data_IF_191221842353
#
_entry.id   IF_191221842353
#
_cell.length_a   1.000
_cell.length_b   1.000
_cell.length_c   1.000
_cell.angle_alpha   90.00
_cell.angle_beta   90.00
_cell.angle_gamma   90.00
#
_symmetry.space_group_name_H-M   'P 1'
#
loop_
_entity.id
_entity.type
_entity.pdbx_description
1 polymer ?
#
# COMPACT_ATOMS: atom_id res chain seq x y z
N UNK A 1 20.74 -14.37 -4.09
CA UNK A 1 20.16 -13.36 -3.03
C UNK A 1 18.59 -12.69 -3.72
N UNK A 2 17.49 -13.02 -3.34
CA UNK A 2 16.65 -11.93 -3.41
C UNK A 2 16.78 -10.75 -3.25
N UNK A 3 16.32 -9.98 -3.79
CA UNK A 3 16.76 -8.57 -3.97
C UNK A 3 15.24 -8.19 -3.19
N UNK A 4 15.63 -7.10 -1.97
CA UNK A 4 14.23 -6.27 -1.31
C UNK A 4 14.34 -5.72 -2.45
N UNK A 5 12.95 -5.18 -3.01
CA UNK A 5 12.23 -3.68 -3.49
C UNK A 5 11.19 -2.99 -2.69
N UNK A 6 11.83 -1.90 -2.93
CA UNK A 6 10.65 -0.94 -1.49
C UNK A 6 9.92 -0.34 -2.97
N UNK A 7 8.47 -0.24 -2.92
CA UNK A 7 7.81 0.57 -3.60
C UNK A 7 7.15 1.25 -2.50
N UNK A 8 6.66 3.16 -2.98
CA UNK A 8 6.38 4.03 -2.07
C UNK A 8 4.94 4.59 -3.02
N UNK A 9 3.56 4.35 -2.40
CA UNK A 9 2.93 4.93 -2.79
C UNK A 9 1.83 6.20 -1.98
N UNK A 10 1.47 7.44 -2.46
CA UNK A 10 0.99 8.64 -2.01
C UNK A 10 -0.31 8.39 -1.83
N UNK A 11 -0.75 8.33 -0.73
CA UNK A 11 -2.29 8.65 -0.53
C UNK A 11 -2.32 9.88 -0.20
N UNK A 12 -3.58 10.42 -0.71
CA UNK A 12 -4.40 11.72 -0.36
C UNK A 12 -5.32 11.97 -0.18
N UNK A 13 -5.61 12.84 0.73
CA UNK A 13 -6.75 12.79 1.33
C UNK A 13 -7.66 13.84 0.60
N UNK A 14 -8.68 13.63 0.00
CA UNK A 14 -9.13 14.97 -1.25
C UNK A 14 -10.32 15.26 -0.28
N UNK A 15 -10.88 14.62 0.90
CA UNK A 15 -12.32 15.26 1.35
C UNK A 15 -12.07 16.36 2.61
N UNK A 16 -12.92 16.68 2.97
CA UNK A 16 -13.13 17.26 3.92
C UNK A 16 -12.77 17.20 5.18
N UNK A 17 -12.36 16.18 6.03
CA UNK A 17 -12.38 15.22 7.57
C UNK A 17 -10.91 14.63 7.29
N UNK A 18 -10.72 14.33 8.34
CA UNK A 18 -9.37 13.48 8.62
C UNK A 18 -9.58 11.88 7.98
N UNK A 19 -8.99 11.31 7.45
CA UNK A 19 -8.85 10.49 6.53
C UNK A 19 -7.88 9.64 7.61
N UNK A 20 -8.49 8.83 8.38
CA UNK A 20 -7.81 7.43 9.19
C UNK A 20 -7.76 6.60 8.20
N UNK A 21 -6.74 5.81 8.38
CA UNK A 21 -6.71 4.31 7.77
C UNK A 21 -6.59 3.76 8.91
N UNK A 22 -6.96 2.45 8.71
CA UNK A 22 -7.90 1.52 9.99
C UNK A 22 -6.64 0.52 9.36
N UNK A 23 -6.46 -0.19 8.46
CA UNK A 23 -5.82 -0.87 8.20
C UNK A 23 -5.44 -0.99 6.48
N UNK A 24 -4.20 -2.29 6.50
CA UNK A 24 -3.90 -2.24 4.96
C UNK A 24 -3.41 -4.11 5.07
N UNK A 25 -3.79 -4.22 4.36
CA UNK A 25 -4.06 -5.73 3.89
C UNK A 25 -2.78 -6.03 2.78
N UNK A 26 -2.16 -7.10 2.52
CA UNK A 26 -1.70 -7.74 1.94
C UNK A 26 -2.15 -8.87 1.37
N UNK A 27 -2.38 -9.64 0.20
CA UNK A 27 -2.58 -10.95 -0.40
C UNK A 27 -1.62 -11.89 -0.49
N UNK A 28 -0.40 -10.88 -0.64
CA UNK A 28 0.91 -11.91 -0.01
C UNK A 28 1.40 -12.26 1.55
N UNK A 29 1.57 -12.91 2.89
CA UNK A 29 2.15 -12.92 3.95
C UNK A 29 3.76 -12.28 3.80
N UNK A 30 4.19 -12.14 2.85
CA UNK A 30 5.76 -11.65 2.01
C UNK A 30 5.78 -10.44 2.53
N UNK A 31 4.55 -9.93 2.35
CA UNK A 31 4.76 -8.17 2.14
C UNK A 31 3.84 -7.82 3.43
N UNK A 32 4.73 -6.79 3.84
CA UNK A 32 4.35 -5.96 5.19
C UNK A 32 4.24 -4.77 4.33
N UNK A 33 2.96 -4.41 4.41
CA UNK A 33 2.27 -2.76 3.70
C UNK A 33 2.64 -2.05 5.66
N UNK A 34 3.37 -0.89 5.23
CA UNK A 34 3.73 0.34 6.30
C UNK A 34 2.54 1.64 5.36
N UNK A 35 2.24 2.19 6.48
CA UNK A 35 1.39 3.20 6.55
C UNK A 35 2.67 4.37 7.45
N UNK A 36 3.12 5.60 6.69
CA UNK A 36 3.51 6.45 8.00
C UNK A 36 3.06 7.10 8.42
N UNK A 37 1.76 7.55 8.53
CA UNK A 37 0.58 8.19 9.11
C UNK A 37 -0.73 7.78 8.85
N UNK A 38 -1.19 7.54 9.75
CA UNK A 38 -2.83 6.81 9.86
C UNK A 38 -3.84 8.02 9.86
N UNK A 39 -3.05 8.94 10.44
CA UNK A 39 -4.84 9.89 10.34
C UNK A 39 -4.12 11.36 9.19
N UNK A 40 -4.66 11.40 8.30
CA UNK A 40 -4.01 12.62 7.35
C UNK A 40 -4.96 13.79 7.26
N UNK A 41 -4.44 14.89 7.51
CA UNK A 41 -5.86 15.83 7.32
C UNK A 41 -5.81 15.89 5.89
N UNK A 42 -7.31 16.86 6.02
CA UNK A 42 -8.01 17.23 4.42
C UNK A 42 -6.59 18.24 4.05
N UNK A 43 -6.43 17.64 2.19
CA UNK A 43 -5.51 17.70 1.41
C UNK A 43 -4.18 17.88 1.63
N UNK A 44 -3.49 16.65 3.07
CA UNK A 44 -2.62 15.96 3.24
C UNK A 44 -1.99 14.73 2.47
N UNK A 45 -1.30 14.19 2.65
CA UNK A 45 -0.61 13.04 2.00
C UNK A 45 -0.25 12.49 3.14
N UNK A 46 -0.03 11.07 2.95
CA UNK A 46 0.79 9.74 3.64
C UNK A 46 1.73 9.13 2.59
N UNK A 47 2.54 8.25 3.00
CA UNK A 47 2.63 7.53 2.09
C UNK A 47 2.84 6.11 2.84
N UNK A 48 2.43 5.24 1.89
CA UNK A 48 2.53 3.55 1.89
C UNK A 48 3.36 3.00 1.42
N UNK A 49 4.28 2.53 2.00
CA UNK A 49 5.79 1.83 2.13
C UNK A 49 5.73 -0.13 1.55
N UNK A 50 5.90 -0.20 0.94
CA UNK A 50 5.49 -1.61 0.24
C UNK A 50 6.92 -2.73 -0.24
N UNK A 51 7.47 -3.58 0.89
CA UNK A 51 8.44 -4.42 0.62
C UNK A 51 8.37 -5.57 -0.15
N UNK A 52 8.55 -5.76 -1.27
CA UNK A 52 8.42 -6.89 -1.94
C UNK A 52 10.19 -7.88 -1.75
N UNK A 53 9.53 -9.05 -1.30
CA UNK A 53 10.46 -9.73 -1.20
C UNK A 53 10.02 -11.11 -2.26
N UNK A 54 10.75 -11.04 -3.37
CA UNK A 54 10.51 -12.19 -4.44
C UNK A 54 11.22 -13.32 -4.10
N UNK A 55 10.84 -14.85 -3.89
CA UNK A 55 11.52 -15.76 -4.02
C UNK A 55 11.74 -16.60 -5.01
N UNK A 56 10.61 -16.33 -6.33
CA UNK A 56 11.08 -16.92 -7.66
C UNK A 56 11.09 -15.77 -8.29
N UNK A 57 12.11 -16.15 -9.61
CA UNK A 57 11.76 -15.46 -10.89
C UNK A 57 10.62 -15.41 -11.58
N UNK A 58 9.94 -14.47 -12.67
CA UNK A 58 8.90 -14.33 -13.26
C UNK A 58 7.94 -13.53 -12.85
N UNK A 59 6.55 -13.44 -13.60
CA UNK A 59 5.91 -12.41 -13.14
C UNK A 59 4.85 -12.49 -11.76
N UNK A 60 4.96 -11.20 -11.23
CA UNK A 60 4.37 -10.87 -9.89
C UNK A 60 3.34 -10.02 -10.14
N UNK A 61 2.21 -10.35 -9.48
CA UNK A 61 1.37 -9.63 -9.26
C UNK A 61 0.78 -10.15 -7.42
N UNK A 62 0.35 -8.62 -6.65
CA UNK A 62 0.04 -8.58 -5.83
C UNK A 62 -0.64 -7.80 -5.21
N UNK A 63 -1.57 -7.93 -4.65
CA UNK A 63 -3.07 -6.51 -4.39
C UNK A 63 -3.01 -6.36 -2.79
N UNK A 64 -2.67 -5.02 -2.96
CA UNK A 64 -3.01 -4.41 -1.39
C UNK A 64 -4.06 -3.82 -1.25
N UNK A 65 -4.95 -3.88 -0.38
CA UNK A 65 -6.48 -3.39 -0.16
C UNK A 65 -6.10 -2.13 1.25
N UNK A 66 -6.35 -0.86 1.33
CA UNK A 66 -6.56 0.47 2.45
C UNK A 66 -7.51 0.45 2.91
N UNK A 67 -7.68 0.04 3.93
CA UNK A 67 -9.40 0.29 4.79
C UNK A 67 -9.33 1.16 5.38
N UNK A 68 -10.39 2.45 4.94
CA UNK A 68 -10.18 4.12 5.84
C UNK A 68 -11.33 4.28 6.24
N UNK A 69 -11.79 5.10 6.97
CA UNK A 69 -13.04 6.14 6.47
C UNK A 69 -14.09 6.58 6.06
N UNK A 70 -12.91 6.59 4.96
CA UNK A 70 -13.46 7.30 3.23
C UNK A 70 -15.15 6.66 3.03
N UNK A 71 -15.87 7.42 2.17
CA UNK A 71 -17.00 6.30 1.97
C UNK A 71 -16.29 5.74 0.15
N UNK A 72 -15.29 5.62 -0.04
CA UNK A 72 -14.40 4.94 -1.31
C UNK A 72 -14.01 3.75 -0.37
N UNK A 73 -14.12 3.46 1.18
CA UNK A 73 -13.16 2.29 1.47
C UNK A 73 -14.14 0.53 1.21
N UNK A 74 -13.33 -0.59 0.90
CA UNK A 74 -11.45 -0.06 0.89
C UNK A 74 -11.26 0.13 -0.59
N UNK A 75 -9.84 0.68 -0.66
CA UNK A 75 -9.29 0.80 -1.80
C UNK A 75 -8.24 0.23 -2.28
N UNK A 76 -8.30 -0.20 -3.79
CA UNK A 76 -7.16 -1.40 -3.68
C UNK A 76 -6.16 -1.25 -4.94
N UNK A 77 -4.96 -1.27 -4.45
CA UNK A 77 -3.82 -0.94 -5.26
C UNK A 77 -3.23 -2.42 -5.89
N UNK A 78 -3.18 -2.83 -7.21
CA UNK A 78 -2.47 -3.96 -7.31
C UNK A 78 -1.17 -3.49 -8.04
N UNK A 79 -0.13 -4.05 -7.66
CA UNK A 79 1.38 -4.01 -7.94
C UNK A 79 1.45 -5.00 -8.69
N UNK A 80 2.19 -5.14 -10.43
CA UNK A 80 2.82 -5.59 -11.14
C UNK A 80 4.09 -5.41 -11.52
N UNK A 81 5.12 -6.76 -10.99
CA UNK A 81 6.69 -6.62 -11.58
C UNK A 81 7.02 -7.73 -12.29
N UNK A 82 8.29 -8.03 -12.66
CA UNK A 82 9.19 -8.71 -13.26
C UNK A 82 9.92 -9.01 -12.61
N UNK A 83 10.55 -10.51 -12.23
CA UNK A 83 11.72 -10.65 -10.84
C UNK A 83 12.73 -11.06 -12.27
N UNK A 84 13.45 -11.23 -12.76
CA UNK A 84 14.38 -11.53 -13.75
C UNK A 84 15.50 -11.82 -13.27
#
# INVERSE_FOLDING_TARGET
>A
MAKKTEVRFMLYNTGHRILTVNDIVSDCQCTKPECEIRDILPGDSSTVKVNILPTLAGPIMQKITVYSNACNSPEILIIRAVVI
#
